data_IF_251501551370
#
_entry.id   IF_251501551370
#
_cell.length_a   1.000
_cell.length_b   1.000
_cell.length_c   1.000
_cell.angle_alpha   90.00
_cell.angle_beta   90.00
_cell.angle_gamma   90.00
#
_symmetry.space_group_name_H-M   'P 1'
#
loop_
_entity.id
_entity.type
_entity.pdbx_description
1 polymer ?
#
# COMPACT_ATOMS: atom_id res chain seq x y z
N UNK A 1 -2.59 5.69 -9.91
CA UNK A 1 -2.27 6.23 -9.60
C UNK A 1 -2.87 5.88 -8.32
N UNK A 2 -2.92 5.52 -6.82
CA UNK A 2 -3.44 5.31 -5.38
C UNK A 2 -3.95 6.63 -4.66
N UNK A 3 -5.23 6.11 -4.18
CA UNK A 3 -5.88 7.13 -3.23
C UNK A 3 -6.19 6.25 -2.09
N UNK A 4 -6.20 6.73 -0.40
CA UNK A 4 -6.50 5.73 0.49
C UNK A 4 -7.42 6.86 0.85
N UNK A 5 -8.50 6.33 0.90
CA UNK A 5 -9.99 6.67 1.49
C UNK A 5 -10.60 7.29 2.54
N UNK A 6 -9.37 6.92 3.76
CA UNK A 6 -9.82 6.57 4.97
C UNK A 6 -7.91 7.17 6.05
N UNK A 7 -8.88 7.44 6.81
CA UNK A 7 -7.08 8.05 7.61
C UNK A 7 -7.00 6.41 8.18
N UNK A 8 -5.55 6.87 7.89
CA UNK A 8 -4.71 5.72 8.28
C UNK A 8 -3.95 5.74 9.68
N UNK A 9 -3.49 7.17 9.46
CA UNK A 9 -2.24 7.35 10.80
C UNK A 9 -1.92 6.73 12.23
N UNK A 10 -1.20 6.50 12.42
CA UNK A 10 -1.02 5.59 13.30
C UNK A 10 -1.54 4.27 13.68
N UNK A 11 -1.71 3.40 12.36
CA UNK A 11 -2.74 2.25 12.49
C UNK A 11 -1.65 1.39 12.20
N UNK A 12 -2.45 -0.08 12.64
CA UNK A 12 -1.52 -0.95 11.24
C UNK A 12 -2.39 -1.17 10.27
N UNK A 13 -1.84 -1.48 9.29
CA UNK A 13 -2.06 -1.81 8.10
C UNK A 13 -1.46 -2.64 7.12
N UNK A 14 -2.54 -3.51 6.90
CA UNK A 14 -2.11 -4.91 5.92
C UNK A 14 -2.46 -4.69 4.50
N UNK A 15 -1.44 -4.95 3.89
CA UNK A 15 -2.01 -4.71 2.09
C UNK A 15 -1.81 -6.54 1.58
N UNK A 16 -2.51 -6.99 0.96
CA UNK A 16 -3.07 -7.95 0.16
C UNK A 16 -2.99 -7.67 -1.02
N UNK A 17 -1.94 -8.71 -2.02
CA UNK A 17 -1.16 -8.16 -3.16
C UNK A 17 -0.97 -9.26 -3.58
N UNK A 18 -1.49 -9.83 -4.99
CA UNK A 18 -0.63 -11.18 -5.52
C UNK A 18 0.27 -10.36 -6.38
N UNK A 19 1.50 -11.15 -6.50
CA UNK A 19 2.41 -11.09 -7.01
C UNK A 19 2.45 -11.18 -8.96
N UNK A 20 1.21 -12.21 -8.79
CA UNK A 20 1.30 -13.29 -10.24
C UNK A 20 1.10 -12.19 -11.22
N UNK A 21 0.99 -12.67 -12.55
CA UNK A 21 1.29 -12.19 -13.76
C UNK A 21 -0.06 -11.13 -14.04
N UNK A 22 0.14 -10.15 -14.15
CA UNK A 22 1.12 -9.36 -14.64
C UNK A 22 2.03 -8.91 -13.35
N UNK A 23 3.07 -9.27 -13.49
CA UNK A 23 4.03 -9.12 -11.70
C UNK A 23 4.55 -7.72 -11.47
N UNK A 24 4.96 -7.58 -12.97
CA UNK A 24 5.57 -5.82 -12.40
C UNK A 24 4.77 -4.75 -12.25
N UNK A 25 3.32 -4.74 -12.72
CA UNK A 25 2.09 -3.84 -12.51
C UNK A 25 1.75 -4.18 -11.42
N UNK A 26 1.79 -5.20 -11.26
CA UNK A 26 1.34 -5.67 -9.47
C UNK A 26 2.40 -5.48 -8.53
N UNK A 27 3.70 -5.52 -8.71
CA UNK A 27 4.46 -4.95 -8.08
C UNK A 27 4.57 -3.43 -7.50
N UNK A 28 4.46 -2.85 -8.81
CA UNK A 28 4.21 -1.53 -9.01
C UNK A 28 3.21 -0.83 -8.37
N UNK A 29 1.92 -1.30 -8.45
CA UNK A 29 0.71 -0.82 -7.19
C UNK A 29 1.41 -1.25 -5.70
N UNK A 30 1.67 -2.62 -5.76
CA UNK A 30 1.93 -2.26 -4.19
C UNK A 30 3.33 -1.35 -3.59
N UNK A 31 4.65 -1.07 -4.59
CA UNK A 31 4.50 -0.11 -3.70
C UNK A 31 4.63 0.85 -3.92
N UNK A 32 3.66 1.33 -4.69
CA UNK A 32 2.89 2.99 -4.80
C UNK A 32 2.37 2.57 -3.44
N UNK A 33 1.73 1.73 -3.28
CA UNK A 33 0.39 1.63 -2.05
C UNK A 33 1.08 1.78 -0.81
N UNK A 34 2.40 1.13 -0.82
CA UNK A 34 3.52 1.07 0.40
C UNK A 34 3.53 2.71 0.68
N UNK A 35 4.26 3.27 -0.27
CA UNK A 35 4.53 4.96 -0.45
C UNK A 35 3.68 5.65 0.11
N UNK A 36 2.28 5.33 -0.16
CA UNK A 36 0.99 6.63 0.37
C UNK A 36 0.93 6.07 1.14
N UNK A 37 0.95 4.81 1.96
CA UNK A 37 0.39 4.69 3.49
C UNK A 37 1.60 5.34 4.14
N UNK A 38 2.56 5.16 3.88
CA UNK A 38 4.23 5.68 4.66
C UNK A 38 3.57 7.10 4.53
N UNK A 39 3.25 7.96 3.83
CA UNK A 39 3.36 9.49 3.56
C UNK A 39 2.09 9.75 4.79
N UNK A 40 1.11 9.32 4.86
CA UNK A 40 0.20 9.01 5.54
C UNK A 40 0.57 8.70 7.14
N UNK A 41 1.34 8.32 7.23
CA UNK A 41 2.00 7.73 8.74
C UNK A 41 1.09 6.74 9.15
N UNK A 42 0.91 5.97 8.72
CA UNK A 42 0.25 4.24 9.04
C UNK A 42 1.95 3.91 9.71
N UNK A 43 1.58 3.39 11.03
CA UNK A 43 2.54 2.69 12.38
C UNK A 43 2.86 1.33 12.05
N UNK A 44 2.54 0.88 11.30
CA UNK A 44 2.69 -0.51 10.52
C UNK A 44 2.36 -1.16 9.32
N UNK A 45 2.73 -1.04 8.37
CA UNK A 45 2.70 -1.72 6.79
C UNK A 45 3.10 -3.28 6.96
N UNK A 46 2.03 -4.10 6.68
CA UNK A 46 2.31 -5.29 6.66
C UNK A 46 1.35 -6.20 5.18
#
# INVERSE_FOLDING_TARGET
>A
FVEIQENVRGEDVFIIQSTSFPANDNLMELLITIDALRRSSARRIT
#
